data_IF_036769339573
#
_entry.id   IF_036769339573
#
_cell.length_a   1.000
_cell.length_b   1.000
_cell.length_c   1.000
_cell.angle_alpha   90.00
_cell.angle_beta   90.00
_cell.angle_gamma   90.00
#
_symmetry.space_group_name_H-M   'P 1'
#
loop_
_entity.id
_entity.type
_entity.pdbx_description
1 polymer ?
#
# COMPACT_ATOMS: atom_id res chain seq x y z
N UNK A 1 -34.76 -26.65 7.42
CA UNK A 1 -33.60 -26.57 8.30
C UNK A 1 -33.55 -24.84 7.90
N UNK A 2 -32.82 -23.98 9.38
CA UNK A 2 -33.00 -22.47 9.25
C UNK A 2 -31.71 -22.28 8.57
N UNK A 3 -31.25 -21.61 7.55
CA UNK A 3 -30.34 -21.63 6.85
C UNK A 3 -29.72 -19.81 7.61
N UNK A 4 -28.37 -20.33 9.13
CA UNK A 4 -28.09 -19.28 9.48
C UNK A 4 -26.96 -18.48 8.61
N UNK A 5 -27.39 -17.31 8.19
CA UNK A 5 -26.29 -16.55 7.51
C UNK A 5 -25.28 -15.79 8.11
N UNK A 6 -24.12 -16.27 7.65
CA UNK A 6 -23.15 -16.00 8.46
C UNK A 6 -22.96 -14.26 8.29
N UNK A 7 -22.45 -13.71 9.27
CA UNK A 7 -21.94 -12.35 9.36
C UNK A 7 -21.29 -11.83 8.34
N UNK A 8 -20.91 -10.87 7.74
CA UNK A 8 -20.24 -10.29 7.37
C UNK A 8 -19.00 -9.83 8.29
N UNK A 9 -17.50 -10.24 7.04
CA UNK A 9 -16.21 -10.58 7.79
C UNK A 9 -16.17 -9.25 7.27
N UNK A 10 -15.92 -7.84 8.00
CA UNK A 10 -15.35 -6.43 7.20
C UNK A 10 -13.85 -6.41 7.05
N UNK A 11 -13.17 -7.16 7.75
CA UNK A 11 -11.77 -7.42 8.38
C UNK A 11 -10.97 -8.09 6.83
N UNK A 12 -11.90 -9.43 6.42
CA UNK A 12 -11.54 -10.09 5.53
C UNK A 12 -11.89 -9.02 3.98
N UNK A 13 -13.02 -8.53 4.10
CA UNK A 13 -13.32 -8.03 2.91
C UNK A 13 -12.10 -6.85 2.48
N UNK A 14 -11.65 -5.81 4.00
CA UNK A 14 -11.10 -4.53 4.07
C UNK A 14 -9.51 -5.30 3.21
N UNK A 15 -9.09 -6.45 4.20
CA UNK A 15 -7.60 -6.74 3.54
C UNK A 15 -7.74 -7.64 1.86
N UNK A 16 -8.52 -8.03 1.70
CA UNK A 16 -9.09 -8.12 -0.07
C UNK A 16 -8.69 -7.25 -0.73
N UNK A 17 -9.29 -6.43 -0.32
CA UNK A 17 -9.31 -5.12 -1.52
C UNK A 17 -7.89 -4.74 -1.12
N UNK A 18 -7.26 -4.44 -0.23
CA UNK A 18 -5.73 -3.50 0.09
C UNK A 18 -4.93 -4.35 -0.75
N UNK A 19 -5.14 -5.97 -0.76
CA UNK A 19 -4.30 -7.11 -1.46
C UNK A 19 -4.45 -6.54 -3.10
N UNK A 20 -5.46 -6.53 -3.68
CA UNK A 20 -6.14 -6.34 -4.98
C UNK A 20 -5.36 -4.95 -5.03
N UNK A 21 -5.93 -4.03 -4.27
CA UNK A 21 -5.48 -2.89 -5.04
C UNK A 21 -4.25 -2.56 -5.11
N UNK A 22 -3.45 -3.38 -3.89
CA UNK A 22 -2.13 -2.89 -3.82
C UNK A 22 -1.34 -3.58 -4.92
N UNK A 23 -1.51 -5.05 -5.44
CA UNK A 23 -1.19 -5.59 -6.52
C UNK A 23 -1.59 -4.76 -8.16
N UNK A 24 -2.92 -3.96 -8.30
CA UNK A 24 -3.45 -3.88 -9.29
C UNK A 24 -2.67 -2.54 -9.39
N UNK A 25 -2.02 -1.34 -8.69
CA UNK A 25 -1.52 -0.44 -8.16
C UNK A 25 -0.20 -0.71 -9.05
N UNK A 26 1.27 -1.30 -9.15
CA UNK A 26 1.95 -1.60 -9.90
C UNK A 26 1.44 -2.00 -11.19
N UNK A 27 1.01 -3.06 -11.89
CA UNK A 27 0.42 -3.02 -12.97
C UNK A 27 0.06 -1.93 -13.90
N UNK A 28 -1.07 -1.33 -13.23
CA UNK A 28 -1.77 -0.13 -13.86
C UNK A 28 -0.77 1.08 -13.92
N UNK A 29 0.34 1.03 -13.27
CA UNK A 29 1.20 2.22 -12.74
C UNK A 29 2.08 2.21 -14.21
N UNK A 30 2.66 0.87 -14.53
CA UNK A 30 3.66 0.52 -15.00
C UNK A 30 2.88 0.81 -16.89
N UNK A 31 1.58 0.55 -16.85
CA UNK A 31 0.84 1.11 -17.78
C UNK A 31 0.68 1.91 -18.21
N UNK A 32 0.50 3.04 -17.21
CA UNK A 32 0.42 4.47 -17.36
C UNK A 32 2.06 5.25 -18.03
N UNK A 33 3.10 4.39 -17.14
CA UNK A 33 4.04 5.23 -17.78
C UNK A 33 4.94 4.63 -19.10
N UNK A 34 4.17 3.48 -19.64
CA UNK A 34 4.46 2.88 -20.78
C UNK A 34 3.79 3.77 -22.06
N UNK A 35 2.47 4.57 -21.08
CA UNK A 35 1.65 5.20 -22.28
C UNK A 35 1.56 7.27 -21.88
N UNK A 36 2.96 7.03 -20.50
CA UNK A 36 2.72 8.74 -20.47
C UNK A 36 3.12 9.80 -21.19
N UNK A 37 4.29 9.03 -22.04
CA UNK A 37 4.60 9.91 -23.12
C UNK A 37 3.95 10.13 -24.61
N UNK A 38 2.57 9.36 -24.71
CA UNK A 38 1.64 9.28 -26.25
C UNK A 38 1.11 10.70 -25.67
N UNK A 39 0.50 10.92 -26.59
CA UNK A 39 -0.61 11.93 -27.09
C UNK A 39 -1.78 11.39 -26.18
N UNK A 40 -2.71 12.71 -25.94
CA UNK A 40 -4.03 11.68 -24.54
C UNK A 40 -5.14 10.58 -25.93
N UNK A 41 -4.40 9.29 -25.60
CA UNK A 41 -5.55 8.59 -25.90
C UNK A 41 -6.85 7.35 -25.42
N UNK A 42 -7.83 7.40 -25.67
CA UNK A 42 -8.41 6.43 -25.09
C UNK A 42 -7.85 5.33 -24.18
N UNK A 43 -6.86 4.59 -24.70
CA UNK A 43 -6.59 3.71 -23.86
C UNK A 43 -5.54 4.45 -22.81
N UNK A 44 -5.05 5.52 -22.47
CA UNK A 44 -4.09 5.93 -21.78
C UNK A 44 -5.08 6.58 -20.60
N UNK A 45 -6.19 6.56 -20.95
CA UNK A 45 -7.26 7.84 -20.05
C UNK A 45 -7.51 6.43 -19.39
N UNK A 46 -8.16 5.26 -19.78
CA UNK A 46 -8.59 3.95 -19.42
C UNK A 46 -7.61 3.61 -17.92
N UNK A 47 -6.06 3.37 -18.91
CA UNK A 47 -5.25 3.16 -17.48
C UNK A 47 -5.21 4.11 -16.47
N UNK A 48 -5.19 5.24 -16.61
CA UNK A 48 -5.01 6.46 -15.58
C UNK A 48 -6.15 6.29 -14.86
N UNK A 49 -7.24 6.12 -15.33
CA UNK A 49 -8.91 5.94 -14.39
C UNK A 49 -8.45 4.74 -13.76
N UNK A 50 -8.29 3.50 -14.45
CA UNK A 50 -7.95 2.30 -13.70
C UNK A 50 -7.48 2.50 -12.29
N UNK A 51 -5.73 2.89 -12.27
CA UNK A 51 -4.99 3.50 -11.91
C UNK A 51 -5.24 4.14 -10.51
N UNK A 52 -6.29 5.28 -10.63
CA UNK A 52 -7.01 5.94 -10.01
C UNK A 52 -8.10 5.55 -8.99
N UNK A 53 -8.27 4.92 -9.65
CA UNK A 53 -9.80 3.99 -9.04
C UNK A 53 -9.01 3.28 -7.95
N UNK A 54 -8.01 2.98 -8.57
CA UNK A 54 -7.10 1.39 -7.38
C UNK A 54 -6.64 2.43 -6.11
N UNK A 55 -5.99 3.34 -6.89
CA UNK A 55 -5.44 4.12 -5.77
C UNK A 55 -6.24 4.63 -4.70
N UNK A 56 -7.61 4.97 -4.67
CA UNK A 56 -8.51 5.27 -4.07
C UNK A 56 -9.24 4.41 -3.43
N UNK A 57 -9.37 2.91 -4.09
CA UNK A 57 -9.95 1.58 -2.84
C UNK A 57 -8.78 1.68 -2.17
N UNK A 58 -7.61 1.32 -2.59
CA UNK A 58 -5.87 0.94 -1.65
C UNK A 58 -5.86 1.99 -0.31
N UNK A 59 -6.41 3.14 -0.41
CA UNK A 59 -6.32 4.35 0.58
C UNK A 59 -7.26 4.23 1.45
N UNK A 60 -8.91 3.90 0.80
CA UNK A 60 -9.87 3.73 1.75
C UNK A 60 -9.75 2.13 2.22
N UNK A 61 -9.00 1.31 2.03
CA UNK A 61 -8.73 -0.10 2.43
C UNK A 61 -7.98 0.07 3.63
N UNK A 62 -6.65 0.94 3.23
CA UNK A 62 -6.16 0.78 3.89
C UNK A 62 -6.09 1.34 5.32
N UNK A 63 -7.24 2.65 5.50
CA UNK A 63 -7.71 3.48 6.76
C UNK A 63 -8.26 2.45 7.33
N UNK A 64 -9.59 1.27 6.28
CA UNK A 64 -10.51 0.72 7.17
C UNK A 64 -8.99 -0.51 7.82
N UNK A 65 -8.47 -0.81 7.03
CA UNK A 65 -7.35 -1.83 7.79
C UNK A 65 -6.84 -1.20 8.90
N UNK A 66 -6.70 -0.28 9.22
CA UNK A 66 -5.68 0.64 10.55
C UNK A 66 -6.64 0.83 11.38
N UNK A 67 -7.87 0.87 10.82
CA UNK A 67 -8.65 1.43 12.02
C UNK A 67 -9.42 0.17 12.30
N UNK A 68 -10.27 -0.84 11.89
CA UNK A 68 -10.22 -2.07 12.20
C UNK A 68 -9.62 -2.77 12.91
N UNK A 69 -7.94 -2.89 12.85
CA UNK A 69 -6.50 -3.06 13.67
C UNK A 69 -6.08 -2.49 14.29
N UNK A 70 -6.69 -1.51 14.42
CA UNK A 70 -6.10 -0.31 15.49
C UNK A 70 -5.66 -0.85 17.17
N UNK A 71 -5.93 -1.64 17.56
CA UNK A 71 -5.55 -2.29 19.10
C UNK A 71 -4.50 -3.29 18.64
N UNK A 72 -4.31 -4.65 17.85
CA UNK A 72 -3.30 -5.00 17.19
C UNK A 72 -2.09 -4.44 16.98
N UNK A 73 -2.87 -3.16 15.95
CA UNK A 73 -1.59 -2.44 15.71
C UNK A 73 -0.44 -1.23 16.93
N UNK A 74 -1.07 -0.86 17.66
CA UNK A 74 -0.66 0.13 18.97
C UNK A 74 -0.02 -1.26 19.55
N UNK A 75 -0.50 -2.45 20.02
CA UNK A 75 0.41 -3.53 20.39
C UNK A 75 1.27 -3.67 19.89
N UNK A 76 1.65 -3.88 18.29
CA UNK A 76 3.06 -4.09 17.88
C UNK A 76 3.90 -2.63 17.78
N UNK A 77 3.08 -1.78 17.49
CA UNK A 77 3.53 -0.53 17.49
C UNK A 77 4.66 -0.30 19.07
N UNK A 78 3.85 -1.02 19.97
CA UNK A 78 4.30 -0.36 21.74
C UNK A 78 5.65 -1.74 21.98
N UNK A 79 5.09 -2.98 21.21
CA UNK A 79 6.17 -4.26 21.44
C UNK A 79 7.73 -4.14 20.56
N UNK A 80 7.57 -2.98 19.44
CA UNK A 80 8.80 -2.53 18.83
C UNK A 80 8.95 -1.49 19.29
N UNK A 81 8.66 -0.46 19.70
CA UNK A 81 9.05 0.21 20.80
C UNK A 81 10.40 0.11 22.02
N UNK A 82 9.51 -0.96 22.96
CA UNK A 82 9.50 -1.57 23.86
C UNK A 82 11.03 -2.53 23.14
N UNK A 83 11.42 -3.16 22.28
CA UNK A 83 12.37 -4.12 21.56
C UNK A 83 13.78 -3.03 20.92
N UNK A 84 12.78 -2.00 19.76
CA UNK A 84 14.03 -0.37 19.78
C UNK A 84 14.35 -0.01 20.54
N UNK A 85 13.82 0.64 21.87
CA UNK A 85 15.00 0.94 23.28
C UNK A 85 16.03 -0.24 23.44
N UNK A 86 15.85 -1.46 23.05
CA UNK A 86 16.79 -2.12 23.00
C UNK A 86 18.16 -2.76 21.44
N UNK A 87 17.67 -1.74 20.25
CA UNK A 87 18.38 -1.85 19.51
C UNK A 87 20.03 -0.74 20.06
N UNK A 88 21.02 -1.35 19.32
CA UNK A 88 21.69 -0.81 19.31
C UNK A 88 21.43 0.44 18.57
N UNK A 89 22.89 1.28 18.40
CA UNK A 89 22.87 2.94 17.04
C UNK A 89 23.42 1.93 15.73
N UNK A 90 23.83 0.79 15.69
CA UNK A 90 24.16 0.31 14.41
C UNK A 90 22.55 -0.40 13.82
N UNK A 91 21.73 -1.01 14.38
CA UNK A 91 20.55 -1.16 13.90
C UNK A 91 19.90 -0.13 13.14
N UNK A 92 19.74 0.93 13.97
CA UNK A 92 19.11 2.30 13.52
C UNK A 92 19.62 2.80 12.30
N UNK A 93 21.04 2.65 12.53
CA UNK A 93 22.12 3.17 10.97
C UNK A 93 21.57 2.29 9.92
N UNK A 94 21.83 0.95 10.39
CA UNK A 94 21.14 0.03 9.04
C UNK A 94 19.51 0.49 8.54
N UNK A 95 18.89 0.57 9.43
CA UNK A 95 16.94 0.70 9.21
C UNK A 95 17.04 2.16 8.15
N UNK A 96 17.98 3.56 9.04
CA UNK A 96 18.29 4.68 7.57
C UNK A 96 18.41 4.43 6.74
N UNK A 97 19.88 3.96 6.57
CA UNK A 97 20.49 3.56 5.49
C UNK A 97 18.93 3.13 4.42
N UNK A 98 19.08 2.16 5.07
CA UNK A 98 17.78 0.90 3.83
C UNK A 98 16.69 1.91 3.79
N UNK A 99 16.51 2.86 4.18
CA UNK A 99 15.35 3.82 4.13
C UNK A 99 15.79 4.94 2.70
N UNK A 100 16.74 5.47 3.54
CA UNK A 100 17.41 6.44 2.32
C UNK A 100 17.69 6.00 0.93
N UNK A 101 17.88 4.51 0.79
CA UNK A 101 18.06 4.44 -0.65
C UNK A 101 17.41 4.11 -1.12
N UNK A 102 15.63 3.59 -0.66
CA UNK A 102 15.03 3.24 -0.65
C UNK A 102 13.81 4.56 -1.60
N UNK A 103 14.15 5.66 -0.85
CA UNK A 103 14.03 7.22 -1.04
C UNK A 103 14.64 7.51 -2.31
N UNK A 104 15.52 7.20 -2.26
CA UNK A 104 16.47 7.52 -3.54
C UNK A 104 16.42 6.81 -4.64
N UNK A 105 16.23 5.49 -4.66
CA UNK A 105 15.76 4.42 -5.80
C UNK A 105 14.41 4.67 -6.73
N UNK A 106 13.46 5.61 -5.52
CA UNK A 106 12.15 5.53 -5.66
C UNK A 106 12.12 7.62 -6.34
N UNK A 107 12.89 8.28 -6.03
CA UNK A 107 13.45 9.89 -6.58
C UNK A 107 14.19 9.08 -7.84
N UNK A 108 15.13 8.33 -8.41
CA UNK A 108 15.65 8.05 -9.48
C UNK A 108 14.05 7.24 -10.41
N UNK A 109 13.55 6.56 -9.97
CA UNK A 109 12.44 6.08 -10.40
C UNK A 109 11.25 7.34 -10.72
N UNK A 110 11.08 8.35 -10.34
CA UNK A 110 10.38 9.85 -10.35
C UNK A 110 10.76 9.90 -11.33
N UNK A 111 12.13 10.50 -11.37
CA UNK A 111 12.88 11.56 -11.96
C UNK A 111 13.48 11.11 -13.44
N UNK A 112 13.92 10.13 -13.57
CA UNK A 112 14.50 9.07 -14.72
C UNK A 112 13.26 8.59 -15.83
N UNK A 113 11.85 9.11 -14.98
CA UNK A 113 10.33 9.09 -15.64
C UNK A 113 10.15 10.19 -16.65
#
# INVERSE_FOLDING_TARGET
MRHRTRPFNARAFVNLMLILAGLGLPVTGIANHYLGFASLTPERHGWMAAHNALGLLFVASAVGHAWLNRRPLLGQIRAMGASAAGLGTEALLVGLVMLLATLFAAHGFLVGA
#
